data_IF_593148798284
#
_entry.id   IF_593148798284
#
_cell.length_a   1.000
_cell.length_b   1.000
_cell.length_c   1.000
_cell.angle_alpha   90.00
_cell.angle_beta   90.00
_cell.angle_gamma   90.00
#
_symmetry.space_group_name_H-M   'P 1'
#
loop_
_entity.id
_entity.type
_entity.pdbx_description
1 polymer ?
#
# COMPACT_ATOMS: atom_id res chain seq x y z
N UNK A 1 67.85 -5.76 -20.97
CA UNK A 1 67.84 -4.77 -21.45
C UNK A 1 65.79 -5.21 -21.35
N UNK A 2 65.28 -4.50 -20.44
CA UNK A 2 63.75 -5.13 -20.21
C UNK A 2 62.60 -3.71 -20.40
N UNK A 3 62.39 -3.72 -21.57
CA UNK A 3 61.05 -2.81 -22.42
C UNK A 3 60.13 -3.08 -21.26
N UNK A 4 59.57 -1.98 -20.08
CA UNK A 4 58.42 -1.82 -19.78
C UNK A 4 57.17 -1.17 -20.86
N UNK A 5 56.41 -2.50 -21.30
CA UNK A 5 55.19 -2.26 -21.71
C UNK A 5 54.44 -1.22 -20.75
N UNK A 6 53.87 0.01 -21.00
CA UNK A 6 52.97 0.64 -20.06
C UNK A 6 51.92 0.79 -20.48
N UNK A 7 51.02 -0.84 -19.97
CA UNK A 7 49.42 -0.71 -20.53
C UNK A 7 49.14 0.78 -20.22
N UNK A 8 48.68 1.36 -21.24
CA UNK A 8 47.75 2.78 -21.17
C UNK A 8 46.21 2.16 -20.59
N UNK A 9 45.65 2.11 -19.81
CA UNK A 9 44.18 1.55 -19.63
C UNK A 9 43.44 2.83 -19.88
N UNK A 10 42.97 2.89 -21.08
CA UNK A 10 42.08 3.48 -21.50
C UNK A 10 40.41 3.52 -20.99
N UNK A 11 40.11 3.83 -20.03
CA UNK A 11 39.38 4.55 -18.87
C UNK A 11 38.24 5.29 -19.71
N UNK A 12 37.07 4.64 -20.81
CA UNK A 12 36.23 4.65 -21.84
C UNK A 12 35.19 5.42 -20.89
N UNK A 13 34.63 6.28 -20.13
CA UNK A 13 33.53 7.14 -19.49
C UNK A 13 32.89 6.95 -20.23
N UNK A 14 31.71 6.04 -20.27
CA UNK A 14 30.51 6.07 -20.94
C UNK A 14 29.95 7.51 -20.29
N UNK A 15 29.71 8.83 -20.45
CA UNK A 15 28.84 9.83 -20.56
C UNK A 15 27.27 9.54 -20.90
N UNK A 16 26.73 8.55 -19.94
CA UNK A 16 25.51 9.04 -20.51
C UNK A 16 24.50 10.07 -20.21
N UNK A 17 24.55 10.95 -20.64
CA UNK A 17 23.82 11.77 -20.87
C UNK A 17 22.38 11.37 -21.13
N UNK A 18 21.81 11.46 -20.12
CA UNK A 18 20.27 11.35 -19.84
C UNK A 18 19.70 12.53 -19.91
N UNK A 19 19.19 13.09 -21.56
CA UNK A 19 18.33 14.11 -21.76
C UNK A 19 17.00 13.83 -21.44
N UNK A 20 16.84 14.54 -20.33
CA UNK A 20 16.26 14.78 -19.68
C UNK A 20 14.76 15.81 -20.35
N UNK A 21 14.11 15.58 -21.32
CA UNK A 21 13.27 16.41 -21.68
C UNK A 21 11.87 16.92 -21.07
N UNK A 22 12.82 18.39 -20.27
CA UNK A 22 11.45 18.83 -19.82
C UNK A 22 10.53 19.07 -20.66
N UNK A 23 9.22 18.00 -20.61
CA UNK A 23 8.15 19.19 -21.16
C UNK A 23 7.66 20.01 -20.26
N UNK A 24 8.32 21.15 -21.27
CA UNK A 24 7.59 22.26 -20.56
C UNK A 24 5.81 22.39 -20.48
N UNK A 25 5.36 22.08 -19.70
CA UNK A 25 4.04 22.39 -19.28
C UNK A 25 3.48 24.13 -19.73
N UNK A 26 3.43 24.43 -20.61
CA UNK A 26 3.08 25.83 -20.98
C UNK A 26 1.78 25.98 -20.03
N UNK A 27 1.76 26.45 -18.99
CA UNK A 27 0.84 27.21 -17.87
C UNK A 27 -0.17 28.16 -19.29
N UNK A 28 -1.42 27.25 -19.81
CA UNK A 28 -2.14 28.38 -20.33
C UNK A 28 -2.91 28.99 -19.28
N UNK A 29 -2.67 30.22 -19.51
CA UNK A 29 -2.98 31.30 -18.60
C UNK A 29 -4.77 31.64 -18.85
N UNK A 30 -5.27 30.78 -17.86
CA UNK A 30 -6.72 31.25 -18.30
C UNK A 30 -7.45 32.23 -17.40
N UNK A 31 -7.23 33.24 -18.05
CA UNK A 31 -7.91 34.39 -17.03
C UNK A 31 -9.17 34.03 -17.06
N UNK A 32 -9.38 33.92 -15.77
CA UNK A 32 -10.60 33.75 -15.04
C UNK A 32 -11.15 35.17 -14.78
N UNK A 33 -12.06 35.83 -15.63
CA UNK A 33 -12.43 37.13 -15.52
C UNK A 33 -13.94 36.80 -14.31
N UNK A 34 -13.29 37.38 -13.21
CA UNK A 34 -13.74 36.94 -11.87
C UNK A 34 -15.42 38.09 -11.71
N UNK A 35 -15.78 38.39 -13.35
CA UNK A 35 -16.49 39.28 -12.89
C UNK A 35 -18.20 38.58 -13.33
N UNK A 36 -17.68 37.45 -14.21
CA UNK A 36 -19.19 36.76 -14.84
C UNK A 36 -19.89 35.56 -13.84
N UNK A 37 -19.69 35.82 -12.50
CA UNK A 37 -20.35 34.29 -11.47
C UNK A 37 -21.39 34.80 -11.16
N UNK A 38 -22.43 35.72 -12.06
CA UNK A 38 -23.93 35.34 -12.32
C UNK A 38 -24.37 34.20 -12.50
N UNK A 39 -25.04 33.28 -11.66
CA UNK A 39 -26.01 32.43 -12.08
C UNK A 39 -26.55 31.98 -13.36
N UNK A 40 -25.38 30.90 -14.38
CA UNK A 40 -26.57 29.77 -14.33
C UNK A 40 -26.40 28.67 -13.96
N UNK A 41 -27.84 28.22 -13.79
CA UNK A 41 -27.72 26.86 -12.87
C UNK A 41 -27.28 25.70 -14.23
N UNK A 42 -26.25 25.36 -13.85
CA UNK A 42 -25.46 24.41 -14.78
C UNK A 42 -25.76 22.95 -14.53
N UNK A 43 -27.08 22.64 -14.98
CA UNK A 43 -27.47 21.50 -14.76
C UNK A 43 -26.63 20.33 -15.01
N UNK A 44 -25.62 19.86 -14.68
CA UNK A 44 -24.52 18.69 -14.61
C UNK A 44 -25.12 17.58 -14.48
N UNK A 45 -25.88 16.84 -15.41
CA UNK A 45 -26.12 15.56 -15.69
C UNK A 45 -24.87 14.83 -15.96
N UNK A 46 -24.05 15.01 -14.78
CA UNK A 46 -22.49 14.70 -14.60
C UNK A 46 -23.00 13.48 -14.10
N UNK A 47 -22.10 12.02 -14.72
CA UNK A 47 -22.25 11.02 -14.07
C UNK A 47 -21.89 11.01 -12.33
N UNK A 48 -22.89 9.87 -11.84
CA UNK A 48 -22.70 9.56 -10.12
C UNK A 48 -21.58 9.12 -9.53
N UNK A 49 -20.17 9.41 -9.80
CA UNK A 49 -19.04 9.93 -8.66
C UNK A 49 -19.92 9.90 -7.46
N UNK A 50 -20.75 8.97 -7.20
CA UNK A 50 -21.27 8.70 -5.98
C UNK A 50 -20.45 8.41 -4.69
N UNK A 51 -19.03 9.37 -4.38
CA UNK A 51 -18.20 9.20 -3.65
C UNK A 51 -19.17 8.39 -1.96
N UNK A 52 -18.32 6.77 -2.25
CA UNK A 52 -19.14 6.21 -1.39
C UNK A 52 -18.60 6.40 -0.33
N UNK A 53 -19.28 7.22 0.69
CA UNK A 53 -18.83 7.34 1.82
C UNK A 53 -19.59 6.40 3.08
N UNK A 54 -18.35 5.33 3.53
CA UNK A 54 -18.70 3.73 3.88
C UNK A 54 -19.17 4.63 5.06
N UNK A 55 -20.44 3.80 5.46
CA UNK A 55 -21.11 3.57 6.62
C UNK A 55 -20.21 3.93 7.84
N UNK A 56 -19.47 5.09 8.80
CA UNK A 56 -18.24 5.31 9.72
C UNK A 56 -18.64 3.93 10.88
N UNK A 57 -20.13 3.54 10.89
CA UNK A 57 -20.32 2.36 12.14
C UNK A 57 -20.24 0.81 11.42
N UNK A 58 -19.70 0.86 10.21
CA UNK A 58 -19.30 -0.26 10.04
C UNK A 58 -17.92 -1.06 10.22
N UNK A 59 -17.70 -1.89 10.59
CA UNK A 59 -16.19 -3.15 10.92
C UNK A 59 -15.44 -2.28 9.87
N UNK A 60 -13.97 -2.35 10.28
CA UNK A 60 -13.12 -2.72 9.28
C UNK A 60 -13.19 -3.42 8.93
N UNK A 61 -12.87 -3.76 7.26
CA UNK A 61 -12.46 -5.38 6.46
C UNK A 61 -11.33 -5.49 6.31
N UNK A 62 -10.80 -6.77 6.91
CA UNK A 62 -9.46 -6.67 6.36
C UNK A 62 -9.15 -8.15 5.87
N UNK A 63 -8.45 -8.62 5.22
CA UNK A 63 -7.89 -10.03 4.16
C UNK A 63 -6.90 -9.92 3.18
N UNK A 64 -6.18 -10.97 2.59
CA UNK A 64 -5.37 -11.15 1.58
C UNK A 64 -5.68 -11.26 0.13
N UNK A 65 -5.28 -10.51 -0.64
CA UNK A 65 -5.21 -10.40 -2.07
C UNK A 65 -3.96 -10.64 -2.44
N UNK A 66 -4.17 -10.76 -3.96
CA UNK A 66 -2.70 -11.00 -4.99
C UNK A 66 -1.80 -12.06 -4.39
N UNK A 67 -2.33 -12.82 -4.14
CA UNK A 67 -1.46 -14.31 -3.35
C UNK A 67 -0.65 -14.70 -4.67
N UNK A 68 0.67 -14.99 -4.50
CA UNK A 68 1.79 -15.60 -5.20
C UNK A 68 2.63 -16.45 -4.54
N UNK A 69 2.51 -17.71 -4.82
CA UNK A 69 3.38 -18.84 -4.27
C UNK A 69 4.29 -19.30 -5.57
N UNK A 70 5.64 -19.50 -5.09
CA UNK A 70 6.38 -20.27 -6.07
C UNK A 70 7.37 -20.99 -5.41
N UNK A 71 7.26 -22.42 -5.14
CA UNK A 71 7.64 -23.03 -4.28
C UNK A 71 7.72 -22.82 -2.53
N UNK A 72 8.91 -22.95 -2.19
CA UNK A 72 9.17 -22.54 -1.08
C UNK A 72 8.31 -20.47 -0.70
N UNK A 73 8.76 -19.50 -1.55
CA UNK A 73 8.47 -18.37 -1.85
C UNK A 73 7.20 -18.18 -1.73
N UNK A 74 6.36 -16.93 -1.29
CA UNK A 74 5.30 -16.54 -1.53
C UNK A 74 5.01 -15.32 -1.23
N UNK A 75 4.49 -14.06 -1.55
CA UNK A 75 3.88 -13.16 -1.68
C UNK A 75 2.69 -12.72 -1.69
N UNK A 76 2.12 -11.74 -1.03
CA UNK A 76 0.95 -11.00 -1.10
C UNK A 76 0.36 -9.98 -0.56
N UNK A 77 -0.81 -9.39 -0.83
CA UNK A 77 -1.11 -8.17 -0.16
C UNK A 77 -2.27 -8.33 0.83
N UNK A 78 -2.01 -7.29 1.94
CA UNK A 78 -3.05 -7.40 2.90
C UNK A 78 -4.03 -6.26 2.49
N UNK A 79 -5.41 -6.19 2.47
CA UNK A 79 -5.87 -4.93 2.63
C UNK A 79 -6.92 -4.25 3.45
N UNK A 80 -7.14 -3.46 3.80
CA UNK A 80 -7.91 -2.62 4.64
C UNK A 80 -8.90 -1.90 4.26
N UNK A 81 -10.15 -2.17 4.22
CA UNK A 81 -11.50 -1.29 3.85
C UNK A 81 -12.08 -0.43 5.41
N UNK A 82 -11.41 0.51 5.66
CA UNK A 82 -12.07 1.09 6.94
C UNK A 82 -13.10 2.29 6.62
N UNK A 83 -13.67 2.57 7.45
CA UNK A 83 -14.88 3.37 6.97
C UNK A 83 -14.40 4.76 7.84
N UNK A 84 -13.24 4.55 8.63
CA UNK A 84 -12.61 5.64 9.15
C UNK A 84 -11.42 5.87 9.43
N UNK A 85 -10.07 7.31 9.86
CA UNK A 85 -9.23 6.77 9.62
C UNK A 85 -8.96 6.00 10.89
N UNK A 86 -7.28 5.42 10.57
CA UNK A 86 -6.64 4.19 11.25
C UNK A 86 -5.33 4.79 11.56
N UNK A 87 -4.96 4.95 13.08
CA UNK A 87 -3.65 5.23 13.68
C UNK A 87 -2.68 4.43 14.30
N UNK A 88 -3.33 2.74 14.81
CA UNK A 88 -2.65 2.19 14.94
C UNK A 88 -3.09 0.30 14.34
N UNK A 89 -1.98 -0.39 13.64
CA UNK A 89 -2.16 -1.46 13.38
C UNK A 89 -1.24 -2.63 13.54
N UNK A 90 -1.90 -3.54 14.39
CA UNK A 90 -1.18 -4.64 14.69
C UNK A 90 -1.71 -6.00 13.61
N UNK A 91 -1.17 -6.73 13.30
CA UNK A 91 -1.72 -7.97 12.81
C UNK A 91 -1.31 -9.23 13.31
N UNK A 92 -1.27 -9.93 13.31
CA UNK A 92 -1.01 -11.48 13.60
C UNK A 92 -1.39 -12.15 12.64
N UNK A 93 -0.77 -12.97 11.37
CA UNK A 93 -0.76 -13.81 10.47
C UNK A 93 -0.75 -15.03 11.24
N UNK A 94 -2.18 -16.02 11.07
CA UNK A 94 -2.19 -16.89 11.64
C UNK A 94 -2.24 -18.21 10.50
N UNK A 95 -0.91 -18.95 10.11
CA UNK A 95 -1.21 -19.72 9.55
C UNK A 95 -0.26 -21.48 9.97
N UNK A 96 -0.63 -21.45 10.76
CA UNK A 96 -0.51 -22.69 11.93
C UNK A 96 0.36 -23.14 11.50
N UNK A 97 2.02 -21.99 11.77
CA UNK A 97 3.51 -22.23 11.84
C UNK A 97 4.30 -21.85 10.50
N UNK A 98 3.36 -22.04 9.40
CA UNK A 98 4.03 -22.67 7.74
C UNK A 98 4.15 -21.19 7.44
N UNK A 99 4.06 -20.14 7.67
CA UNK A 99 4.65 -18.79 7.02
C UNK A 99 5.52 -18.24 7.82
N UNK A 100 6.68 -18.07 7.42
CA UNK A 100 7.80 -16.95 7.65
C UNK A 100 7.52 -15.81 6.89
N UNK A 101 7.46 -14.28 7.79
CA UNK A 101 7.44 -13.23 7.35
C UNK A 101 9.01 -12.77 6.84
N UNK A 102 9.41 -12.46 5.98
CA UNK A 102 11.20 -11.93 5.72
C UNK A 102 10.85 -10.70 5.46
N UNK A 103 9.54 -9.79 4.83
CA UNK A 103 9.61 -8.52 4.30
C UNK A 103 8.15 -7.82 4.40
N UNK A 104 7.79 -6.71 5.34
CA UNK A 104 6.79 -6.06 4.91
C UNK A 104 6.99 -4.59 4.83
N UNK A 105 6.02 -3.76 3.44
CA UNK A 105 6.29 -2.94 2.87
C UNK A 105 5.20 -2.34 1.61
N UNK A 106 5.55 -1.17 1.60
CA UNK A 106 4.58 -0.32 0.55
C UNK A 106 3.10 -0.32 1.46
N UNK A 107 2.13 -0.16 -0.06
CA UNK A 107 0.53 -0.01 0.71
C UNK A 107 0.21 1.42 1.20
N UNK A 108 -0.93 1.70 1.70
CA UNK A 108 -1.42 3.09 2.24
C UNK A 108 -1.08 3.36 3.77
N UNK A 109 -0.56 2.46 4.02
CA UNK A 109 0.57 2.48 5.87
C UNK A 109 1.48 3.65 5.43
N UNK A 110 2.93 3.02 4.48
CA UNK A 110 4.00 3.73 4.23
C UNK A 110 3.63 4.42 3.23
N UNK A 111 2.76 4.88 2.96
CA UNK A 111 2.21 6.53 1.88
C UNK A 111 1.68 7.08 2.75
N UNK A 112 1.07 7.38 4.00
CA UNK A 112 0.60 7.81 5.55
C UNK A 112 1.94 8.02 6.38
N UNK A 113 2.94 7.61 5.98
CA UNK A 113 4.06 7.68 6.60
C UNK A 113 4.12 6.67 7.92
N UNK A 114 3.87 5.58 7.89
CA UNK A 114 3.83 4.32 9.11
C UNK A 114 5.09 3.65 8.75
N UNK A 115 5.37 3.49 10.00
CA UNK A 115 6.62 2.22 10.09
C UNK A 115 6.47 1.13 10.42
N UNK A 116 6.38 0.41 9.49
CA UNK A 116 6.04 -1.22 9.78
C UNK A 116 7.06 -2.36 10.09
N UNK A 117 7.32 -2.49 11.38
CA UNK A 117 7.67 -3.42 11.87
C UNK A 117 7.14 -5.02 12.06
N UNK A 118 8.02 -5.83 11.81
CA UNK A 118 7.51 -7.46 11.82
C UNK A 118 8.14 -8.29 12.51
N UNK A 119 8.28 -10.09 12.75
CA UNK A 119 8.79 -10.87 13.42
C UNK A 119 8.79 -11.90 11.93
N UNK A 120 8.96 -13.18 12.35
CA UNK A 120 9.65 -13.86 11.55
C UNK A 120 7.91 -14.39 11.44
N UNK A 121 7.17 -14.68 12.66
CA UNK A 121 5.67 -15.62 12.83
C UNK A 121 4.96 -15.00 12.67
N UNK A 122 5.05 -13.41 11.89
CA UNK A 122 3.67 -13.02 11.29
C UNK A 122 3.27 -11.73 11.98
N UNK A 123 3.47 -11.62 12.95
CA UNK A 123 3.35 -10.11 13.64
C UNK A 123 3.72 -9.23 13.28
N UNK A 124 3.17 -8.15 12.85
CA UNK A 124 3.33 -6.91 12.08
C UNK A 124 2.80 -6.00 12.97
N UNK A 125 3.52 -4.92 12.92
CA UNK A 125 3.29 -3.77 13.52
C UNK A 125 3.32 -2.24 12.65
N UNK A 126 2.23 -1.23 12.88
CA UNK A 126 2.58 -0.31 12.27
C UNK A 126 2.20 0.68 12.62
N UNK A 127 2.45 1.92 12.70
CA UNK A 127 2.39 3.32 13.30
C UNK A 127 3.46 4.01 12.97
N UNK A 128 2.43 5.70 13.05
CA UNK A 128 3.40 6.87 12.64
C UNK A 128 3.82 7.53 14.07
N UNK A 129 5.21 7.95 13.82
CA UNK A 129 6.17 8.49 14.90
C UNK A 129 5.80 10.02 14.72
N UNK A 130 5.19 10.55 13.62
CA UNK A 130 4.77 11.84 13.20
C UNK A 130 2.82 11.94 13.75
N UNK A 131 2.73 10.93 14.27
CA UNK A 131 1.32 11.26 14.62
C UNK A 131 0.19 10.82 13.39
N UNK A 132 0.53 10.17 12.42
CA UNK A 132 0.05 10.17 10.90
C UNK A 132 -1.12 9.24 11.07
N UNK A 133 -2.33 9.17 10.23
CA UNK A 133 -3.34 8.03 10.55
C UNK A 133 -3.51 7.97 8.96
N UNK A 134 -4.15 6.32 8.74
CA UNK A 134 -4.21 6.42 7.12
C UNK A 134 -5.60 6.43 7.29
N UNK A 135 -5.80 7.37 6.09
CA UNK A 135 -7.77 8.07 5.66
C UNK A 135 -8.68 6.62 6.00
N UNK A 136 -10.07 7.15 5.89
CA UNK A 136 -10.64 6.09 5.48
C UNK A 136 -10.83 5.59 4.07
N UNK A 137 -11.21 4.53 3.64
CA UNK A 137 -11.66 3.89 2.67
C UNK A 137 -12.52 5.02 1.45
N UNK A 138 -12.49 5.23 0.07
CA UNK A 138 -13.13 6.11 -0.22
C UNK A 138 -13.79 4.91 -1.29
N UNK A 139 -13.14 3.72 -1.39
CA UNK A 139 -13.88 2.62 -2.30
C UNK A 139 -14.04 1.52 -1.60
N UNK A 140 -14.82 0.30 -2.23
CA UNK A 140 -14.38 -0.95 -1.84
C UNK A 140 -13.57 -1.59 -2.55
N UNK A 141 -12.90 -1.72 -3.44
CA UNK A 141 -11.99 -1.93 -4.34
C UNK A 141 -11.19 -2.31 -3.50
N UNK A 142 -10.74 -3.64 -3.70
CA UNK A 142 -9.64 -4.59 -2.41
C UNK A 142 -8.24 -4.13 -3.12
N UNK A 143 -8.05 -3.61 -4.43
CA UNK A 143 -6.76 -3.34 -4.63
C UNK A 143 -6.59 -1.62 -4.63
N UNK A 144 -7.73 -0.90 -4.66
CA UNK A 144 -6.97 0.39 -4.31
C UNK A 144 -7.12 0.22 -2.59
N UNK A 145 -6.96 -0.72 -2.14
CA UNK A 145 -6.97 -0.64 -0.47
C UNK A 145 -6.25 -1.04 0.45
N UNK A 146 -4.86 -1.68 -0.52
CA UNK A 146 -3.99 -2.18 -0.12
C UNK A 146 -3.33 -1.81 1.04
N UNK A 147 -2.95 -2.26 2.38
CA UNK A 147 -2.67 -1.95 3.15
C UNK A 147 -0.71 -1.89 3.34
N UNK A 148 -0.82 -3.29 2.69
CA UNK A 148 0.97 -3.18 2.90
C UNK A 148 0.98 -4.84 2.26
N UNK A 149 2.34 -5.22 1.51
CA UNK A 149 2.60 -5.90 1.14
C UNK A 149 3.53 -6.74 1.73
N UNK A 150 3.53 -8.36 2.00
CA UNK A 150 4.17 -9.64 2.56
C UNK A 150 4.76 -10.44 1.90
N UNK A 151 6.15 -10.74 2.36
CA UNK A 151 6.64 -11.59 1.51
C UNK A 151 7.49 -12.34 2.54
N UNK A 152 8.11 -13.97 2.44
CA UNK A 152 8.17 -14.76 2.97
C UNK A 152 8.36 -16.16 2.37
N UNK A 153 8.96 -16.88 3.60
CA UNK A 153 9.29 -18.27 3.27
C UNK A 153 8.26 -19.15 3.70
N UNK A 154 7.59 -19.96 2.92
CA UNK A 154 6.75 -21.39 3.86
C UNK A 154 7.03 -22.58 2.96
N UNK A 155 6.28 -23.63 3.98
CA UNK A 155 5.61 -25.12 3.48
C UNK A 155 4.25 -24.85 3.30
N UNK A 156 3.26 -23.99 1.97
CA UNK A 156 2.24 -23.92 2.18
C UNK A 156 1.66 -24.82 1.38
N UNK A 157 1.00 -25.52 1.90
CA UNK A 157 0.13 -27.22 1.07
C UNK A 157 -0.84 -26.80 0.32
N UNK A 158 -1.54 -26.88 -0.97
CA UNK A 158 -3.04 -26.50 -1.42
C UNK A 158 -3.82 -26.76 -0.32
N UNK A 159 -4.83 -26.13 -0.44
CA UNK A 159 -5.94 -25.60 0.69
C UNK A 159 -5.15 -25.42 2.13
N UNK A 160 -4.32 -25.05 1.82
CA UNK A 160 -3.78 -24.32 3.55
C UNK A 160 -4.82 -22.69 3.84
N UNK A 161 -5.17 -22.26 5.08
CA UNK A 161 -6.02 -21.54 5.27
C UNK A 161 -4.77 -20.67 6.22
N UNK A 162 -5.02 -19.24 5.78
CA UNK A 162 -4.48 -18.20 6.29
C UNK A 162 -5.20 -17.06 6.92
N UNK A 163 -5.30 -16.87 8.05
CA UNK A 163 -6.27 -15.92 8.69
C UNK A 163 -5.55 -14.32 9.63
N UNK A 164 -5.87 -13.27 9.45
CA UNK A 164 -5.63 -12.44 9.91
C UNK A 164 -6.07 -11.97 11.26
N UNK A 165 -5.30 -11.77 12.03
CA UNK A 165 -5.92 -11.51 13.67
C UNK A 165 -5.63 -9.82 13.91
N UNK A 166 -6.37 -8.97 13.98
CA UNK A 166 -5.99 -7.87 13.40
C UNK A 166 -6.55 -7.02 15.09
N UNK A 167 -5.66 -6.21 15.12
CA UNK A 167 -5.72 -4.94 16.42
C UNK A 167 -5.54 -3.45 15.67
N UNK A 168 -7.02 -2.74 15.45
CA UNK A 168 -6.85 -1.55 15.02
C UNK A 168 -7.36 -0.32 16.04
N UNK A 169 -6.56 0.74 15.90
CA UNK A 169 -6.72 1.60 16.65
C UNK A 169 -6.96 2.87 16.31
N UNK A 170 -8.20 3.83 16.37
CA UNK A 170 -8.28 5.22 16.35
C UNK A 170 -7.19 6.05 17.33
N UNK A 171 -7.17 7.56 16.54
CA UNK A 171 -6.30 8.50 17.17
C UNK A 171 -6.51 8.26 18.66
N UNK A 172 -7.22 8.02 19.28
CA UNK A 172 -7.37 8.20 20.86
C UNK A 172 -7.59 7.01 21.19
N UNK A 173 -6.00 5.74 20.73
CA UNK A 173 -6.05 4.73 21.09
C UNK A 173 -7.01 3.83 21.32
N UNK A 174 -8.25 4.06 21.12
CA UNK A 174 -9.31 3.13 20.81
C UNK A 174 -9.87 2.30 20.00
N UNK A 175 -9.73 1.34 20.40
CA UNK A 175 -9.78 -0.45 19.55
C UNK A 175 -10.96 -0.07 18.61
N UNK A 176 -10.93 -0.32 17.14
CA UNK A 176 -11.99 -0.46 16.25
C UNK A 176 -12.22 -1.76 16.27
N UNK A 177 -13.51 -1.99 15.59
CA UNK A 177 -14.31 -3.18 15.28
C UNK A 177 -13.60 -3.51 13.85
N UNK A 178 -13.61 -4.85 13.64
CA UNK A 178 -13.32 -5.55 12.06
C UNK A 178 -13.90 -6.95 11.95
N UNK A 179 -13.94 -6.95 10.78
CA UNK A 179 -14.26 -8.36 10.18
C UNK A 179 -12.55 -9.06 9.44
N UNK A 180 -12.72 -10.33 9.84
CA UNK A 180 -11.06 -10.89 9.19
C UNK A 180 -11.98 -11.86 7.80
N UNK A 181 -11.30 -11.63 6.67
CA UNK A 181 -11.68 -12.86 5.70
C UNK A 181 -11.12 -13.25 5.74
N UNK A 182 -11.15 -14.86 5.89
CA UNK A 182 -10.15 -16.08 5.97
C UNK A 182 -9.80 -16.08 3.93
N UNK A 183 -8.40 -16.76 4.02
CA UNK A 183 -7.86 -16.46 2.76
C UNK A 183 -7.41 -18.43 2.73
N UNK A 184 -7.49 -18.72 1.55
CA UNK A 184 -7.50 -20.22 1.13
C UNK A 184 -6.36 -20.49 0.07
N UNK A 185 -5.26 -20.89 0.06
CA UNK A 185 -4.61 -20.99 -0.97
C UNK A 185 -5.12 -22.34 -1.73
N UNK A 186 -4.73 -21.43 -3.46
CA UNK A 186 -5.02 -22.52 -4.66
C UNK A 186 -7.08 -22.75 -4.66
N UNK A 187 -7.55 -21.81 -4.21
CA UNK A 187 -8.89 -21.12 -4.51
C UNK A 187 -9.21 -20.55 -5.76
#
# INVERSE_FOLDING_TARGET
DGGKMKKILFSMLLLITFSFTQEVLTKKNINIDKNNLVNKNVNIKGGNSSELSLNPNMPIEVGITSFNSNGSEYSFSIYMINPRAVSGVQLDIDSNGVLNVDQVSGGRAEDNGFALHHNKNGRILGFSMSGGSIPASVTKEKSENILFNVRGSSELKLNSSITINPIFADKSAKKMDFKSIPFQVGK
#
